data_IF_522260890993
#
_entry.id   IF_522260890993
#
_cell.length_a   1.000
_cell.length_b   1.000
_cell.length_c   1.000
_cell.angle_alpha   90.00
_cell.angle_beta   90.00
_cell.angle_gamma   90.00
#
_symmetry.space_group_name_H-M   'P 1'
#
loop_
_entity.id
_entity.type
_entity.pdbx_description
1 polymer ?
#
# COMPACT_ATOMS: atom_id res chain seq x y z
N UNK A 1 -15.81 2.63 6.92
CA UNK A 1 -15.41 1.61 5.99
C UNK A 1 -14.46 2.92 4.95
N UNK A 2 -13.38 1.92 4.40
CA UNK A 2 -12.06 3.19 3.93
C UNK A 2 -12.64 3.50 1.98
N UNK A 3 -12.97 4.94 2.21
CA UNK A 3 -12.58 5.28 0.82
C UNK A 3 -11.72 5.62 0.23
N UNK A 4 -11.66 5.04 -0.73
CA UNK A 4 -10.81 4.58 -1.97
C UNK A 4 -10.64 5.63 -3.38
N UNK A 5 -9.82 6.03 -3.62
CA UNK A 5 -9.91 7.30 -4.43
C UNK A 5 -8.42 7.34 -5.39
N UNK A 6 -8.25 7.27 -6.83
CA UNK A 6 -6.98 7.70 -7.26
C UNK A 6 -6.91 9.08 -7.34
N UNK A 7 -6.65 9.34 -5.72
CA UNK A 7 -6.07 11.36 -5.77
C UNK A 7 -4.62 10.85 -5.05
N UNK A 8 -3.77 12.32 -4.90
CA UNK A 8 -2.80 12.03 -3.81
C UNK A 8 -2.78 11.96 -2.39
N UNK A 9 -4.31 12.95 -2.08
CA UNK A 9 -4.40 12.70 -1.03
C UNK A 9 -4.90 11.88 -0.17
N UNK A 10 -5.21 10.80 -0.88
CA UNK A 10 -6.14 9.16 -0.89
C UNK A 10 -4.71 8.41 -0.37
N UNK A 11 -3.90 8.71 -1.81
CA UNK A 11 -2.78 8.30 -0.76
C UNK A 11 -1.19 8.13 -0.41
N UNK A 12 -2.00 9.44 0.26
CA UNK A 12 -0.80 9.60 1.78
C UNK A 12 -1.36 8.82 2.56
N UNK A 13 -3.20 9.11 2.90
CA UNK A 13 -3.41 7.98 3.86
C UNK A 13 -3.14 6.86 4.00
N UNK A 14 -3.39 6.29 2.67
CA UNK A 14 -2.92 4.86 2.82
C UNK A 14 -2.00 4.29 3.00
N UNK A 15 -1.01 5.09 2.48
CA UNK A 15 0.90 5.25 3.00
C UNK A 15 0.72 4.90 4.95
N UNK A 16 0.24 6.11 5.39
CA UNK A 16 0.00 6.23 6.91
C UNK A 16 -0.52 4.97 7.39
N UNK A 17 -1.80 4.76 6.92
CA UNK A 17 -2.76 3.40 7.33
C UNK A 17 -1.79 2.19 7.26
N UNK A 18 -0.98 2.25 6.39
CA UNK A 18 -0.14 1.20 6.19
C UNK A 18 0.72 0.52 7.48
N UNK A 19 0.90 1.87 7.64
CA UNK A 19 2.63 1.97 9.48
C UNK A 19 1.39 1.45 10.33
N UNK A 20 0.28 2.56 10.03
CA UNK A 20 -0.34 2.07 11.68
C UNK A 20 -0.95 0.89 11.90
N UNK A 21 -1.55 0.23 10.59
CA UNK A 21 -2.06 -1.23 10.30
C UNK A 21 -0.77 -1.90 11.40
N UNK A 22 0.35 -2.01 10.79
CA UNK A 22 1.72 -2.89 10.94
C UNK A 22 1.67 -2.81 12.46
N UNK A 23 1.48 -1.88 13.08
CA UNK A 23 1.75 -1.35 14.80
C UNK A 23 0.41 -2.36 15.21
N UNK A 24 -0.61 -1.84 14.57
CA UNK A 24 -1.87 -2.66 15.41
C UNK A 24 -1.47 -4.29 14.73
N UNK A 25 -1.30 -4.70 13.96
CA UNK A 25 -1.33 -6.12 13.93
C UNK A 25 -0.48 -6.90 14.99
N UNK A 26 0.91 -6.16 15.12
CA UNK A 26 2.15 -6.13 15.67
C UNK A 26 1.39 -6.38 17.38
N UNK A 27 0.93 -5.67 17.77
CA UNK A 27 -0.11 -5.35 19.49
C UNK A 27 -1.28 -6.48 19.07
N UNK A 28 -1.34 -6.97 18.34
CA UNK A 28 -2.51 -8.18 18.32
C UNK A 28 -1.54 -9.67 18.22
N UNK A 29 -0.31 -9.29 17.81
CA UNK A 29 0.70 -10.26 17.86
C UNK A 29 -0.17 -11.16 16.54
N UNK A 30 -0.44 -10.72 15.20
CA UNK A 30 -1.05 -11.16 14.21
C UNK A 30 0.07 -10.53 13.39
N UNK A 31 -0.10 -11.70 11.97
CA UNK A 31 1.31 -11.60 11.16
C UNK A 31 0.78 -10.35 10.30
N UNK A 32 2.28 -9.70 9.79
CA UNK A 32 1.64 -8.19 9.05
C UNK A 32 1.75 -8.92 7.62
N UNK A 33 0.43 -9.26 6.75
CA UNK A 33 0.67 -9.63 5.51
C UNK A 33 -0.79 -9.52 4.95
N UNK A 34 -1.08 -9.08 3.63
CA UNK A 34 -1.93 -8.77 2.75
C UNK A 34 -3.24 -9.06 3.26
N UNK A 35 -3.85 -10.30 3.56
CA UNK A 35 -5.04 -11.26 3.87
C UNK A 35 -4.97 -10.22 5.41
N UNK A 36 -4.38 -9.98 6.71
CA UNK A 36 -4.93 -9.51 7.66
C UNK A 36 -4.76 -7.77 7.27
N UNK A 37 -4.32 -7.07 6.23
CA UNK A 37 -4.29 -6.05 5.92
C UNK A 37 -5.26 -5.68 5.75
N UNK A 38 -6.29 -6.39 4.73
CA UNK A 38 -7.59 -6.45 3.59
C UNK A 38 -8.60 -6.22 4.62
N UNK A 39 -8.69 -7.34 5.67
CA UNK A 39 -9.57 -7.77 6.83
C UNK A 39 -9.50 -6.62 7.32
N UNK A 40 -8.52 -5.83 8.31
CA UNK A 40 -9.09 -4.94 8.61
C UNK A 40 -9.25 -4.13 8.03
N UNK A 41 -8.80 -3.96 6.90
CA UNK A 41 -9.71 -2.27 6.13
C UNK A 41 -10.83 -2.48 5.55
N UNK A 42 -11.48 -3.42 5.11
CA UNK A 42 -12.40 -3.56 4.40
C UNK A 42 -13.70 -4.85 5.07
N UNK A 43 -13.08 -5.21 5.78
CA UNK A 43 -14.16 -6.16 7.04
C UNK A 43 -14.87 -6.97 6.18
N UNK A 44 -15.86 -7.64 5.80
CA UNK A 44 -16.53 -8.34 5.44
C UNK A 44 -16.21 -8.46 4.21
N UNK A 45 -16.01 -7.66 3.34
CA UNK A 45 -15.92 -7.24 1.56
C UNK A 45 -14.50 -7.67 1.57
N UNK A 46 -13.47 -7.62 2.58
CA UNK A 46 -12.38 -8.83 1.81
C UNK A 46 -12.55 -10.31 1.76
N UNK A 47 -13.41 -10.52 1.07
CA UNK A 47 -13.90 -11.86 0.77
C UNK A 47 -12.74 -12.64 -0.20
N UNK A 48 -12.30 -13.86 -0.24
CA UNK A 48 -11.73 -14.60 -0.96
C UNK A 48 -10.92 -14.10 -2.92
N UNK A 49 -11.97 -13.85 -3.06
CA UNK A 49 -12.19 -13.21 -4.28
C UNK A 49 -11.26 -11.79 -4.05
N UNK A 50 -11.50 -10.72 -3.75
CA UNK A 50 -10.66 -9.62 -3.39
C UNK A 50 -9.95 -9.77 -2.85
N UNK A 51 -9.21 -10.72 -1.96
CA UNK A 51 -7.58 -10.84 -1.55
C UNK A 51 -6.86 -11.30 -2.61
N UNK A 52 -7.42 -12.84 -3.14
CA UNK A 52 -7.06 -13.24 -4.91
C UNK A 52 -6.47 -12.28 -5.55
N UNK A 53 -7.52 -11.19 -6.07
CA UNK A 53 -7.38 -10.27 -7.06
C UNK A 53 -6.14 -9.45 -6.93
N UNK A 54 -6.31 -8.50 -5.94
CA UNK A 54 -5.19 -8.34 -4.94
C UNK A 54 -4.01 -8.63 -5.10
N UNK A 55 -3.64 -10.07 -4.31
CA UNK A 55 -2.50 -10.61 -4.74
C UNK A 55 -2.32 -10.82 -5.92
N UNK A 56 -2.96 -11.16 -6.85
CA UNK A 56 -2.30 -11.64 -8.25
C UNK A 56 -2.04 -10.34 -8.87
N UNK A 57 -2.48 -9.25 -8.80
CA UNK A 57 -2.44 -7.82 -9.41
C UNK A 57 -1.23 -7.00 -8.71
N UNK A 58 -0.62 -7.32 -7.37
CA UNK A 58 0.50 -7.06 -6.99
C UNK A 58 1.98 -8.19 -6.76
N UNK A 59 1.84 -9.17 -7.47
CA UNK A 59 2.47 -10.45 -7.82
C UNK A 59 3.10 -11.15 -6.39
N UNK A 60 2.38 -10.76 -4.60
CA UNK A 60 2.23 -11.24 -3.87
C UNK A 60 1.52 -12.22 -3.75
N UNK A 61 2.18 -12.90 -2.77
CA UNK A 61 1.39 -14.21 -2.15
C UNK A 61 1.08 -13.41 -0.18
N UNK A 62 -0.78 -13.63 -0.44
CA UNK A 62 -1.42 -13.21 0.94
C UNK A 62 -1.05 -13.27 2.06
N UNK A 63 -0.31 -14.43 2.11
CA UNK A 63 -0.32 -15.00 4.00
C UNK A 63 1.83 -14.98 4.15
N UNK A 64 2.56 -14.10 3.31
CA UNK A 64 3.76 -13.96 3.57
C UNK A 64 3.63 -12.24 4.21
N UNK A 65 4.64 -12.69 5.54
CA UNK A 65 4.75 -10.98 6.17
C UNK A 65 5.33 -10.55 5.15
N UNK A 66 4.71 -9.37 5.27
CA UNK A 66 5.23 -7.96 4.48
C UNK A 66 6.35 -7.40 5.39
N UNK A 67 7.29 -7.03 4.39
CA UNK A 67 8.66 -6.16 5.10
C UNK A 67 7.72 -4.32 5.57
N UNK A 68 8.55 -3.73 6.54
CA UNK A 68 8.33 -2.50 6.98
C UNK A 68 8.22 -1.92 5.97
N UNK A 69 6.91 -0.97 5.60
CA UNK A 69 6.67 0.12 4.90
C UNK A 69 7.52 1.30 4.67
N UNK A 70 8.09 1.89 5.61
CA UNK A 70 9.25 2.90 5.64
C UNK A 70 10.93 2.54 5.31
N UNK A 71 11.12 0.82 5.02
CA UNK A 71 12.25 0.51 4.44
C UNK A 71 12.08 -0.09 2.85
N UNK A 72 11.38 -0.77 3.23
CA UNK A 72 11.32 -1.40 1.94
C UNK A 72 9.54 -0.96 1.04
N UNK A 73 9.28 0.10 0.17
CA UNK A 73 8.47 0.64 0.05
C UNK A 73 7.92 0.41 -1.79
N UNK A 74 8.82 -0.30 -2.26
CA UNK A 74 8.50 -1.34 -3.45
C UNK A 74 7.33 -1.82 -3.78
N UNK A 75 7.29 -2.97 -2.14
CA UNK A 75 6.10 -4.21 -2.45
C UNK A 75 4.91 -3.40 -2.18
N UNK A 76 4.82 -2.12 -1.12
CA UNK A 76 3.54 -1.44 -0.88
C UNK A 76 2.80 -0.80 -1.47
N UNK A 77 3.93 -0.18 -2.16
CA UNK A 77 3.54 0.71 -3.93
C UNK A 77 2.72 -0.24 -4.44
N UNK A 78 3.27 -0.93 -5.27
CA UNK A 78 2.39 -2.01 -5.92
C UNK A 78 0.63 -2.42 -4.89
N UNK A 79 0.79 -3.32 -3.82
CA UNK A 79 -0.03 -3.34 -3.11
C UNK A 79 -0.97 -2.35 -3.04
N UNK A 80 -0.53 -1.24 -2.52
CA UNK A 80 -1.76 -0.02 -2.70
C UNK A 80 -2.33 0.30 -3.85
N UNK A 81 -1.46 0.39 -5.32
CA UNK A 81 -1.93 0.36 -6.47
C UNK A 81 -2.88 -0.97 -6.71
N UNK A 82 -2.81 -1.75 -6.29
CA UNK A 82 -3.74 -2.72 -6.43
C UNK A 82 -4.62 -2.98 -5.55
N UNK A 83 -5.00 -2.12 -4.83
CA UNK A 83 -6.13 -1.93 -3.95
C UNK A 83 -6.62 -0.94 -4.58
N UNK A 84 -6.24 0.01 -4.62
CA UNK A 84 -6.75 1.16 -5.37
C UNK A 84 -7.54 0.84 -7.02
N UNK A 85 -6.91 0.00 -8.13
CA UNK A 85 -7.47 -0.23 -8.66
C UNK A 85 -8.85 -1.40 -8.61
N UNK A 86 -8.29 -2.44 -8.19
CA UNK A 86 -9.36 -3.23 -7.62
C UNK A 86 -11.04 -2.57 -7.08
N UNK A 87 -10.60 -1.15 -5.82
CA UNK A 87 -11.48 -0.52 -5.17
C UNK A 87 -12.43 0.78 -6.14
N UNK A 88 -11.54 0.96 -7.43
CA UNK A 88 -12.30 1.77 -7.76
C UNK A 88 -12.62 1.49 -9.62
N UNK A 89 -12.40 0.39 -9.38
CA UNK A 89 -12.38 -0.41 -11.09
C UNK A 89 -11.63 0.00 -11.92
N UNK A 90 -10.51 0.41 -12.12
CA UNK A 90 -9.45 1.44 -12.87
C UNK A 90 -8.65 0.26 -13.48
N UNK A 91 -7.92 0.31 -14.07
CA UNK A 91 -6.97 -0.55 -15.12
C UNK A 91 -5.33 -0.41 -13.31
N UNK A 92 -4.86 -0.94 -13.50
CA UNK A 92 -3.61 -0.86 -12.85
C UNK A 92 -2.89 -0.42 -13.46
N UNK A 93 -3.11 -0.27 -14.56
CA UNK A 93 -2.13 0.51 -15.60
C UNK A 93 -2.22 2.16 -15.36
N UNK A 94 -3.45 2.50 -15.29
CA UNK A 94 -4.18 4.02 -15.40
C UNK A 94 -3.92 4.69 -13.86
N UNK A 95 -3.46 4.21 -13.33
CA UNK A 95 -3.25 4.39 -11.60
C UNK A 95 -2.27 5.59 -11.48
N UNK A 96 -2.37 7.05 -10.94
CA UNK A 96 -1.13 7.77 -11.10
C UNK A 96 -0.24 6.97 -10.02
N UNK A 97 0.75 6.37 -10.84
CA UNK A 97 2.32 6.26 -9.79
C UNK A 97 2.84 7.41 -9.60
N UNK A 98 3.04 8.62 -10.24
CA UNK A 98 3.64 9.58 -9.59
C UNK A 98 3.28 10.36 -8.28
N UNK A 99 1.64 10.35 -8.30
CA UNK A 99 0.74 10.91 -7.18
C UNK A 99 1.23 9.55 -6.44
N UNK A 100 1.31 8.53 -6.00
CA UNK A 100 1.51 7.74 -4.85
C UNK A 100 2.92 7.47 -4.80
N UNK A 101 3.96 7.93 -6.01
CA UNK A 101 5.42 7.73 -5.29
C UNK A 101 5.52 9.10 -4.06
N UNK A 102 4.89 10.70 -4.80
CA UNK A 102 4.75 11.66 -4.25
C UNK A 102 4.35 11.67 -2.92
N UNK A 103 3.18 10.52 -2.85
CA UNK A 103 2.55 10.76 -1.36
C UNK A 103 3.41 9.89 -0.55
N UNK A 104 3.97 8.42 -0.69
CA UNK A 104 5.27 8.37 0.29
C UNK A 104 6.28 9.17 0.80
N UNK A 105 6.71 9.85 -0.05
CA UNK A 105 7.89 11.40 0.68
C UNK A 105 6.96 12.33 1.48
N UNK A 106 5.76 12.44 1.15
CA UNK A 106 4.60 13.16 2.93
C UNK A 106 4.38 12.46 3.26
N UNK A 107 4.31 11.08 3.17
CA UNK A 107 4.21 10.10 4.35
C UNK A 107 5.11 9.49 5.64
N UNK A 108 6.22 9.67 4.81
CA UNK A 108 7.79 9.22 5.15
C UNK A 108 8.47 9.85 4.60
N UNK A 109 9.13 11.54 5.64
CA UNK A 109 9.81 11.99 4.89
C UNK A 109 11.22 11.81 5.20
N UNK A 110 11.80 10.63 5.83
CA UNK A 110 13.07 10.43 6.25
C UNK A 110 13.10 8.55 6.10
N UNK A 111 12.71 8.46 5.24
CA UNK A 111 12.61 6.77 5.04
C UNK A 111 13.48 6.73 3.65
N UNK A 112 13.29 5.55 3.10
CA UNK A 112 14.30 4.96 2.47
C UNK A 112 13.36 5.22 0.70
N UNK A 113 14.41 6.43 0.21
CA UNK A 113 13.65 6.46 -1.40
C UNK A 113 13.01 5.58 -1.82
N UNK A 114 12.10 6.34 -2.51
CA UNK A 114 10.73 4.96 -3.32
C UNK A 114 12.29 4.84 -4.65
N UNK A 115 12.92 6.10 -5.29
CA UNK A 115 13.20 6.19 -6.45
C UNK A 115 14.68 6.71 -5.98
N UNK A 116 15.67 5.62 -6.00
CA UNK A 116 16.82 5.66 -5.81
C UNK A 116 17.74 6.88 -6.86
N UNK A 117 16.74 6.40 -7.80
CA UNK A 117 17.51 7.30 -9.35
C UNK A 117 17.49 9.29 -9.16
N UNK A 118 16.90 9.71 -7.99
CA UNK A 118 16.92 11.18 -7.52
C UNK A 118 18.09 11.50 -7.02
N UNK A 119 19.39 11.21 -8.31
CA UNK A 119 20.62 11.85 -7.61
C UNK A 119 20.07 13.45 -7.35
N UNK A 120 20.60 13.32 -5.92
CA UNK A 120 20.29 15.14 -5.48
C UNK A 120 21.26 16.01 -6.54
N UNK A 121 20.62 16.92 -7.09
CA UNK A 121 21.16 18.14 -8.23
C UNK A 121 21.78 18.91 -6.33
N UNK A 122 22.78 18.64 -6.42
CA UNK A 122 23.39 19.53 -5.62
C UNK A 122 23.83 20.86 -6.49
N UNK A 123 22.81 21.76 -6.33
CA UNK A 123 23.42 23.26 -6.91
C UNK A 123 23.65 23.93 -5.83
#
# INVERSE_FOLDING_TARGET
MIQVDNTRECFVQLWLRLERTRRLLGMQCKRYCIRNILKLWFGPQANDDFIWHVCHLCEQEGWNELPKPSLYPRKHRELLRAIVAVRTVISYYKIDLKALDSAYSQAFPHSTPLNVNKKRKVN
#
